data_IF_833191907436
#
_entry.id   IF_833191907436
#
_cell.length_a   1.000
_cell.length_b   1.000
_cell.length_c   1.000
_cell.angle_alpha   90.00
_cell.angle_beta   90.00
_cell.angle_gamma   90.00
#
_symmetry.space_group_name_H-M   'P 1'
#
loop_
_entity.id
_entity.type
_entity.pdbx_description
1 polymer ?
#
# COMPACT_ATOMS: atom_id res chain seq x y z
N UNK A 1 -12.38 -3.20 17.81
CA UNK A 1 -12.94 -3.68 16.03
C UNK A 1 -13.19 -5.10 15.78
N UNK A 2 -13.71 -5.64 15.40
CA UNK A 2 -13.96 -7.16 15.14
C UNK A 2 -13.22 -7.05 13.60
N UNK A 3 -11.95 -7.28 13.31
CA UNK A 3 -11.43 -7.14 11.86
C UNK A 3 -12.41 -7.83 10.64
N UNK A 4 -13.24 -8.99 11.03
CA UNK A 4 -13.69 -9.75 9.76
C UNK A 4 -14.75 -9.34 9.10
N UNK A 5 -14.93 -8.05 8.96
CA UNK A 5 -16.14 -7.63 8.26
C UNK A 5 -17.71 -7.81 9.13
N UNK A 6 -18.42 -7.09 9.70
CA UNK A 6 -19.73 -7.51 10.64
C UNK A 6 -20.19 -6.47 9.53
N UNK A 7 -19.95 -6.43 8.07
CA UNK A 7 -21.19 -5.54 7.76
C UNK A 7 -21.20 -4.50 7.76
N UNK A 8 -22.90 -3.85 7.76
CA UNK A 8 -23.18 -2.64 8.24
C UNK A 8 -23.63 -2.36 10.02
N UNK A 9 -22.78 -3.70 11.01
CA UNK A 9 -22.96 -3.62 12.41
C UNK A 9 -21.74 -2.60 12.27
N UNK A 10 -20.65 -2.40 11.41
CA UNK A 10 -19.30 -1.75 11.60
C UNK A 10 -19.60 -0.29 12.01
N UNK A 11 -18.40 -0.08 13.16
CA UNK A 11 -18.51 1.39 13.91
C UNK A 11 -19.51 1.43 15.07
N UNK A 12 -20.52 0.47 15.24
CA UNK A 12 -21.60 0.37 16.44
C UNK A 12 -20.83 0.47 18.04
N UNK A 13 -20.97 0.71 18.73
CA UNK A 13 -20.78 0.67 20.23
C UNK A 13 -20.06 -0.81 20.56
N UNK A 14 -18.62 -0.67 20.72
CA UNK A 14 -17.43 -2.06 20.93
C UNK A 14 -18.89 -2.98 21.76
N UNK A 15 -18.99 -2.64 22.95
CA UNK A 15 -19.70 -3.17 24.28
C UNK A 15 -21.05 -3.99 23.52
N UNK A 16 -21.92 -2.88 23.07
CA UNK A 16 -23.18 -4.09 22.83
C UNK A 16 -23.15 -4.82 21.21
N UNK A 17 -22.49 -4.63 20.39
CA UNK A 17 -21.67 -5.32 19.03
C UNK A 17 -21.34 -6.58 19.56
N UNK A 18 -20.16 -6.29 20.21
CA UNK A 18 -19.09 -7.54 20.47
C UNK A 18 -19.51 -8.76 21.07
N UNK A 19 -20.54 -8.59 21.76
CA UNK A 19 -21.77 -9.39 22.48
C UNK A 19 -22.79 -10.14 21.75
N UNK A 20 -23.36 -9.33 20.50
CA UNK A 20 -24.60 -9.51 19.93
C UNK A 20 -23.90 -10.12 18.93
N UNK A 21 -22.37 -10.07 18.50
CA UNK A 21 -22.04 -11.27 17.48
C UNK A 21 -21.35 -12.38 17.75
N UNK A 22 -21.01 -12.66 19.26
CA UNK A 22 -20.98 -13.95 20.20
C UNK A 22 -21.74 -14.17 19.75
N UNK A 23 -23.47 -13.92 20.16
CA UNK A 23 -24.50 -14.79 20.56
C UNK A 23 -24.70 -14.72 18.76
N UNK A 24 -24.20 -14.47 17.78
CA UNK A 24 -24.69 -14.52 16.35
C UNK A 24 -24.17 -15.78 16.06
N UNK A 25 -22.66 -15.96 16.41
CA UNK A 25 -21.68 -16.81 16.24
C UNK A 25 -22.20 -18.39 17.05
N UNK A 26 -22.75 -18.14 18.17
CA UNK A 26 -23.28 -19.00 18.68
C UNK A 26 -24.24 -19.86 18.15
N UNK A 27 -25.20 -19.02 17.41
CA UNK A 27 -26.62 -19.43 17.12
C UNK A 27 -26.33 -19.81 15.40
N UNK A 28 -25.61 -19.22 14.80
CA UNK A 28 -24.67 -20.03 13.33
C UNK A 28 -24.02 -21.52 13.75
N UNK A 29 -23.24 -21.18 14.53
CA UNK A 29 -22.39 -22.75 14.31
C UNK A 29 -22.77 -23.48 15.59
N UNK A 30 -24.23 -23.20 16.60
CA UNK A 30 -24.57 -24.10 17.38
C UNK A 30 -25.47 -24.92 16.90
N UNK A 31 -26.44 -25.87 17.82
CA UNK A 31 -27.12 -27.26 17.52
C UNK A 31 -28.42 -26.33 16.88
N UNK A 32 -29.09 -24.62 16.88
CA UNK A 32 -29.92 -24.49 16.55
C UNK A 32 -29.70 -24.24 14.68
N UNK A 33 -28.49 -24.14 14.67
CA UNK A 33 -27.76 -24.01 12.56
C UNK A 33 -29.16 -22.85 12.72
N UNK A 34 -28.75 -21.70 13.20
CA UNK A 34 -30.19 -20.63 12.28
C UNK A 34 -29.55 -19.29 11.48
N UNK A 35 -28.33 -19.81 10.98
CA UNK A 35 -28.13 -18.83 9.85
C UNK A 35 -27.63 -17.52 10.05
N UNK A 36 -27.31 -17.10 10.48
CA UNK A 36 -27.21 -15.76 10.61
C UNK A 36 -25.98 -14.97 10.16
N UNK A 37 -26.44 -13.86 9.20
CA UNK A 37 -25.45 -13.41 8.47
C UNK A 37 -25.48 -11.94 8.64
N UNK A 38 -24.57 -10.92 9.34
CA UNK A 38 -24.84 -9.74 9.24
C UNK A 38 -25.13 -8.75 8.47
N UNK A 39 -25.92 -8.23 8.21
CA UNK A 39 -26.83 -7.42 7.43
C UNK A 39 -25.17 -6.82 6.58
N UNK A 40 -25.50 -6.78 5.03
CA UNK A 40 -24.39 -6.10 4.04
C UNK A 40 -24.39 -4.80 4.69
N UNK A 41 -23.23 -3.89 4.15
CA UNK A 41 -22.95 -2.53 4.03
C UNK A 41 -22.92 -2.67 2.35
N UNK A 42 -22.94 -1.24 2.44
CA UNK A 42 -23.14 -0.56 0.52
C UNK A 42 -21.66 -0.22 0.29
N UNK A 43 -21.19 -0.28 1.46
CA UNK A 43 -19.27 0.23 0.89
C UNK A 43 -18.47 -0.54 0.53
N UNK A 44 -18.91 -1.94 0.28
CA UNK A 44 -18.62 -3.22 -0.02
C UNK A 44 -17.88 -3.94 1.38
N UNK A 45 -17.86 -3.42 2.26
CA UNK A 45 -17.38 -3.78 3.62
C UNK A 45 -18.02 -5.37 3.38
N UNK A 46 -16.86 -6.60 3.89
CA UNK A 46 -17.32 -8.11 4.14
C UNK A 46 -18.69 -8.21 5.26
N UNK A 47 -19.21 -8.66 5.00
CA UNK A 47 -20.26 -9.63 6.20
C UNK A 47 -20.01 -10.45 6.60
N UNK A 48 -19.07 -11.01 7.27
CA UNK A 48 -18.53 -12.53 7.13
C UNK A 48 -19.10 -13.23 8.36
N UNK A 49 -19.32 -14.83 8.72
CA UNK A 49 -19.49 -15.42 9.93
C UNK A 49 -18.24 -16.72 9.84
N UNK A 50 -18.34 -16.98 11.18
CA UNK A 50 -17.34 -17.92 11.08
C UNK A 50 -17.26 -19.19 10.08
N UNK A 51 -18.08 -19.33 9.44
CA UNK A 51 -18.46 -20.58 8.56
C UNK A 51 -16.98 -20.01 7.15
N UNK A 52 -17.05 -18.76 6.85
CA UNK A 52 -16.23 -18.06 6.20
C UNK A 52 -14.87 -17.82 6.38
N UNK A 53 -14.73 -17.38 7.45
CA UNK A 53 -13.05 -17.58 8.05
C UNK A 53 -12.30 -18.97 8.60
N UNK A 54 -13.37 -20.17 8.66
CA UNK A 54 -13.32 -21.17 9.13
C UNK A 54 -12.63 -21.95 7.51
N UNK A 55 -12.94 -21.53 6.55
CA UNK A 55 -12.50 -21.80 4.81
C UNK A 55 -11.37 -20.96 4.48
N UNK A 56 -11.02 -19.86 4.85
CA UNK A 56 -10.12 -18.99 4.62
C UNK A 56 -8.28 -19.67 5.71
N UNK A 57 -8.98 -19.80 6.92
CA UNK A 57 -8.11 -20.31 8.03
C UNK A 57 -7.76 -21.77 7.32
N UNK A 58 -8.28 -22.54 6.78
CA UNK A 58 -8.52 -23.71 6.61
C UNK A 58 -7.46 -24.31 4.92
N UNK A 59 -7.41 -22.87 4.16
CA UNK A 59 -7.03 -22.58 3.11
C UNK A 59 -5.60 -22.51 3.34
N UNK A 60 -5.71 -21.09 4.37
CA UNK A 60 -4.19 -20.69 5.27
C UNK A 60 -3.38 -22.15 5.61
N UNK A 61 -3.74 -22.98 6.56
CA UNK A 61 -3.38 -24.16 6.83
C UNK A 61 -2.81 -25.02 6.17
N UNK A 62 -3.63 -25.48 5.03
CA UNK A 62 -3.51 -26.42 3.94
C UNK A 62 -1.98 -26.07 3.39
N UNK A 63 -1.70 -24.39 3.20
CA UNK A 63 -0.40 -23.90 2.43
C UNK A 63 0.67 -24.25 3.33
N UNK A 64 0.23 -23.77 4.32
CA UNK A 64 1.38 -23.45 5.27
C UNK A 64 2.06 -25.21 5.89
N UNK A 65 1.08 -26.47 6.10
CA UNK A 65 1.37 -27.67 6.06
C UNK A 65 2.26 -28.32 4.38
N UNK A 66 2.03 -27.78 3.40
CA UNK A 66 2.77 -28.23 1.83
C UNK A 66 3.80 -27.71 2.36
N UNK A 67 4.41 -26.45 2.80
CA UNK A 67 5.22 -25.37 2.76
C UNK A 67 6.30 -25.55 3.06
N UNK A 68 6.00 -25.52 5.00
CA UNK A 68 6.89 -24.85 6.18
C UNK A 68 6.45 -26.67 7.05
N UNK A 69 6.45 -27.72 6.71
CA UNK A 69 6.21 -28.94 7.42
C UNK A 69 7.51 -29.38 8.20
N UNK A 70 7.47 -29.02 9.72
CA UNK A 70 8.75 -29.43 10.35
C UNK A 70 9.54 -27.88 11.38
N UNK A 71 8.78 -26.28 10.86
CA UNK A 71 9.31 -25.77 10.82
C UNK A 71 8.49 -24.93 11.85
N UNK A 72 9.00 -24.23 12.67
CA UNK A 72 8.34 -23.29 14.08
C UNK A 72 7.60 -22.06 13.32
N UNK A 73 6.39 -21.85 13.30
CA UNK A 73 5.59 -20.29 12.43
C UNK A 73 5.45 -20.06 13.60
N UNK A 74 5.11 -18.69 13.59
CA UNK A 74 4.52 -17.42 14.69
C UNK A 74 3.20 -16.67 13.65
N UNK A 75 2.01 -17.30 13.90
CA UNK A 75 0.57 -16.42 13.22
C UNK A 75 0.67 -15.21 13.97
N UNK A 76 0.54 -13.97 13.42
CA UNK A 76 -0.16 -13.53 13.90
C UNK A 76 -1.01 -12.90 13.51
N UNK A 77 -2.17 -12.46 14.35
CA UNK A 77 -3.80 -11.98 14.24
C UNK A 77 -4.47 -10.52 14.54
N UNK A 78 -5.02 -10.17 13.44
CA UNK A 78 -5.64 -8.59 13.90
C UNK A 78 -6.36 -8.88 15.57
N UNK A 79 -7.21 -10.01 15.41
CA UNK A 79 -7.98 -9.60 16.47
C UNK A 79 -7.78 -11.30 17.22
N UNK A 80 -8.49 -11.32 18.12
CA UNK A 80 -8.85 -12.78 18.98
C UNK A 80 -9.14 -14.05 18.55
N UNK A 81 -10.46 -13.43 18.17
CA UNK A 81 -11.35 -14.38 17.22
C UNK A 81 -10.84 -15.27 15.94
N UNK A 82 -9.55 -15.02 15.07
CA UNK A 82 -9.24 -15.93 14.08
C UNK A 82 -8.35 -16.80 14.73
N UNK A 83 -7.29 -16.52 15.64
CA UNK A 83 -6.34 -17.89 16.12
C UNK A 83 -7.56 -18.57 17.18
N UNK A 84 -8.45 -18.04 17.93
CA UNK A 84 -9.61 -18.78 18.78
C UNK A 84 -10.21 -19.75 17.53
N UNK A 85 -10.77 -19.38 16.49
CA UNK A 85 -10.90 -20.58 15.45
C UNK A 85 -9.99 -21.51 15.13
N UNK A 86 -8.86 -21.23 14.56
CA UNK A 86 -7.68 -21.86 14.32
C UNK A 86 -7.42 -22.85 15.75
N UNK A 87 -7.88 -22.48 17.00
CA UNK A 87 -7.47 -24.00 17.64
C UNK A 87 -9.08 -24.32 17.77
N UNK A 88 -9.59 -24.31 17.18
CA UNK A 88 -10.72 -25.10 17.66
C UNK A 88 -11.03 -26.02 16.43
N UNK A 89 -9.89 -25.72 15.03
CA UNK A 89 -10.05 -26.29 13.91
C UNK A 89 -9.18 -27.35 14.49
N UNK A 90 -8.16 -27.24 14.98
CA UNK A 90 -7.48 -28.28 15.38
C UNK A 90 -7.35 -29.27 16.29
N UNK A 91 -8.00 -28.86 17.36
CA UNK A 91 -8.98 -29.27 18.29
C UNK A 91 -9.69 -30.35 18.09
N UNK A 92 -10.72 -30.27 16.72
CA UNK A 92 -11.37 -30.23 16.85
C UNK A 92 -13.47 -30.39 17.63
N UNK A 93 -12.92 -28.42 18.43
CA UNK A 93 -14.16 -28.40 18.91
C UNK A 93 -15.06 -27.94 18.49
N UNK A 94 -15.82 -28.17 18.67
CA UNK A 94 -17.49 -27.05 18.36
C UNK A 94 -17.31 -25.74 18.14
N UNK A 95 -17.11 -25.08 16.48
CA UNK A 95 -17.03 -24.12 16.78
C UNK A 95 -18.29 -22.38 17.41
N UNK A 96 -19.50 -23.48 18.01
CA UNK A 96 -20.62 -22.62 19.03
C UNK A 96 -19.61 -22.19 20.42
N UNK A 97 -18.18 -22.95 20.80
CA UNK A 97 -17.40 -22.64 21.71
C UNK A 97 -16.08 -21.62 21.59
N UNK A 98 -16.42 -20.97 20.23
CA UNK A 98 -14.86 -20.30 20.17
C UNK A 98 -14.76 -19.46 21.16
N UNK A 99 -15.27 -18.50 21.31
CA UNK A 99 -15.53 -17.37 22.04
C UNK A 99 -14.54 -18.25 23.42
N UNK A 100 -15.02 -19.25 23.82
CA UNK A 100 -14.07 -19.43 24.93
C UNK A 100 -13.03 -19.64 25.19
N UNK A 101 -12.34 -19.43 23.70
CA UNK A 101 -11.12 -19.52 23.27
C UNK A 101 -10.24 -18.49 22.75
N UNK A 102 -11.11 -16.97 22.68
CA UNK A 102 -10.73 -16.10 22.41
C UNK A 102 -9.38 -15.69 23.32
N UNK A 103 -8.49 -15.09 22.30
CA UNK A 103 -7.29 -14.50 22.62
C UNK A 103 -7.59 -13.23 23.11
N UNK A 104 -6.96 -12.43 24.10
CA UNK A 104 -6.31 -11.59 24.93
C UNK A 104 -5.28 -10.52 23.84
N UNK A 105 -5.38 -9.61 23.85
CA UNK A 105 -4.67 -8.42 23.23
C UNK A 105 -3.09 -8.42 23.63
N UNK A 106 -2.49 -9.12 22.73
CA UNK A 106 -0.84 -9.14 23.32
C UNK A 106 -0.81 -10.64 24.13
N UNK A 107 -1.59 -11.73 23.80
CA UNK A 107 -2.02 -13.53 24.41
C UNK A 107 -0.99 -13.81 23.52
N UNK A 108 -0.27 -14.56 23.63
CA UNK A 108 0.95 -15.70 23.12
C UNK A 108 0.88 -17.18 23.36
N UNK A 109 0.18 -18.06 22.68
CA UNK A 109 0.21 -19.18 22.77
C UNK A 109 1.07 -19.88 22.16
N UNK A 110 1.74 -20.74 23.05
CA UNK A 110 2.79 -21.77 22.39
C UNK A 110 2.35 -23.31 21.72
N UNK A 111 2.76 -23.97 21.25
CA UNK A 111 2.42 -25.52 20.84
C UNK A 111 1.04 -25.41 20.75
N UNK A 112 0.42 -24.71 20.10
CA UNK A 112 -1.01 -24.95 19.63
C UNK A 112 -1.11 -26.46 18.55
N UNK A 113 -1.40 -27.27 19.25
CA UNK A 113 -2.15 -28.20 19.07
C UNK A 113 -3.47 -29.19 20.18
N UNK A 114 -3.92 -30.34 19.17
CA UNK A 114 -4.81 -31.02 20.04
C UNK A 114 -4.84 -31.29 20.98
N UNK A 115 -4.35 -31.71 21.92
CA UNK A 115 -3.88 -31.92 23.01
C UNK A 115 -3.57 -30.52 24.14
N UNK A 116 -3.32 -29.31 23.75
CA UNK A 116 -2.98 -28.43 24.46
C UNK A 116 -3.95 -27.30 24.84
N UNK A 117 -4.62 -27.40 23.39
CA UNK A 117 -5.60 -26.62 22.98
C UNK A 117 -7.02 -27.72 24.09
N UNK A 118 -7.12 -28.62 23.90
CA UNK A 118 -8.21 -29.13 24.59
C UNK A 118 -7.87 -29.64 26.42
N UNK A 119 -6.66 -29.45 26.71
CA UNK A 119 -6.32 -29.19 27.93
C UNK A 119 -6.31 -27.55 28.32
N UNK A 120 -6.26 -26.69 27.75
CA UNK A 120 -6.37 -25.54 27.92
C UNK A 120 -8.01 -25.18 28.10
N UNK A 121 -8.64 -25.92 27.18
CA UNK A 121 -10.46 -25.91 27.40
C UNK A 121 -10.82 -26.32 28.54
N UNK A 122 -10.24 -27.79 28.94
CA UNK A 122 -10.62 -28.47 30.14
C UNK A 122 -10.37 -27.34 31.64
N UNK A 123 -9.19 -26.68 31.41
CA UNK A 123 -9.41 -25.71 32.62
C UNK A 123 -10.02 -24.42 32.67
N UNK A 124 -10.46 -24.23 31.51
CA UNK A 124 -11.61 -22.96 31.39
C UNK A 124 -12.86 -23.52 31.73
N UNK A 125 -13.07 -24.99 31.78
CA UNK A 125 -14.19 -25.54 32.09
C UNK A 125 -14.79 -25.51 33.60
N UNK A 126 -13.67 -26.12 34.03
CA UNK A 126 -13.11 -26.47 36.25
C UNK A 126 -13.57 -25.17 36.08
N UNK A 127 -13.06 -23.85 35.73
CA UNK A 127 -13.47 -22.75 36.21
C UNK A 127 -14.21 -21.93 36.18
N UNK A 128 -15.72 -22.05 37.20
CA UNK A 128 -16.74 -22.02 37.28
C UNK A 128 -17.44 -20.47 36.76
N UNK A 129 -16.52 -19.60 37.12
CA UNK A 129 -16.90 -18.30 37.18
C UNK A 129 -16.27 -17.64 35.77
N UNK A 130 -15.67 -18.29 34.95
CA UNK A 130 -15.73 -17.89 33.48
C UNK A 130 -16.55 -18.82 32.93
N UNK A 131 -16.90 -19.65 33.17
CA UNK A 131 -18.01 -20.69 32.19
C UNK A 131 -19.28 -19.68 32.48
N UNK A 132 -19.63 -19.23 33.49
CA UNK A 132 -21.03 -17.97 33.98
C UNK A 132 -20.46 -16.96 33.58
N UNK A 133 -19.81 -16.17 33.10
CA UNK A 133 -19.00 -15.08 32.33
C UNK A 133 -19.34 -15.05 31.26
N UNK A 134 -19.08 -16.27 30.70
CA UNK A 134 -19.31 -16.38 29.39
C UNK A 134 -20.61 -16.70 28.85
N UNK A 135 -21.58 -17.84 29.99
CA UNK A 135 -22.89 -18.15 29.49
C UNK A 135 -23.65 -16.41 29.77
N UNK A 136 -23.37 -15.88 30.52
CA UNK A 136 -24.21 -14.15 30.93
C UNK A 136 -23.48 -13.42 29.68
N UNK A 137 -22.48 -13.46 28.81
CA UNK A 137 -22.60 -12.64 28.19
C UNK A 137 -23.14 -12.80 26.51
N UNK A 138 -22.99 -14.69 26.49
CA UNK A 138 -24.32 -14.89 25.08
C UNK A 138 -25.47 -14.52 25.71
N UNK A 139 -25.66 -15.07 26.81
CA UNK A 139 -27.46 -14.27 26.97
C UNK A 139 -27.58 -12.95 26.67
N UNK A 140 -26.62 -12.15 27.67
CA UNK A 140 -27.02 -10.51 27.14
C UNK A 140 -26.99 -9.97 25.96
N UNK A 141 -26.17 -10.94 25.26
CA UNK A 141 -25.80 -11.07 23.56
C UNK A 141 -26.58 -11.19 22.57
N UNK A 142 -27.75 -12.07 22.89
CA UNK A 142 -28.56 -12.77 22.31
C UNK A 142 -30.02 -11.68 22.36
N UNK A 143 -30.11 -11.11 23.52
CA UNK A 143 -31.20 -9.66 23.72
C UNK A 143 -30.76 -8.47 22.86
N UNK A 144 -29.74 -8.19 22.68
CA UNK A 144 -28.73 -7.34 21.91
C UNK A 144 -28.57 -7.71 20.32
N UNK A 145 -28.54 -8.66 20.38
CA UNK A 145 -28.74 -9.22 18.30
C UNK A 145 -30.14 -8.95 18.02
N UNK A 146 -31.32 -9.57 19.07
CA UNK A 146 -32.54 -9.24 18.61
C UNK A 146 -33.19 -7.30 18.54
N UNK A 147 -32.25 -6.62 19.22
CA UNK A 147 -32.37 -5.52 19.56
C UNK A 147 -31.84 -4.61 18.28
N UNK A 148 -30.34 -5.28 17.50
CA UNK A 148 -30.14 -4.91 15.78
C UNK A 148 -30.37 -5.48 14.95
N UNK A 149 -31.06 -6.53 15.04
CA UNK A 149 -32.00 -7.33 14.42
C UNK A 149 -33.98 -6.89 14.19
N UNK A 150 -34.07 -5.68 15.05
CA UNK A 150 -35.43 -5.03 14.79
C UNK A 150 -34.98 -3.50 14.57
N UNK A 151 -33.75 -3.61 14.69
CA UNK A 151 -33.72 -2.15 14.01
C UNK A 151 -32.79 -1.68 13.28
N UNK A 152 -32.60 -2.34 12.23
CA UNK A 152 -31.76 -2.35 11.16
C UNK A 152 -31.25 -0.68 10.46
N UNK A 153 -32.09 0.07 10.78
CA UNK A 153 -31.73 1.30 10.68
C UNK A 153 -30.85 2.08 11.47
N UNK A 154 -30.59 2.06 12.50
CA UNK A 154 -29.94 2.31 13.85
C UNK A 154 -27.90 2.85 13.63
N UNK A 155 -27.96 2.14 12.01
CA UNK A 155 -26.79 2.64 12.13
C UNK A 155 -26.27 3.93 10.68
N UNK A 156 -27.40 5.06 11.16
CA UNK A 156 -27.25 5.95 10.11
C UNK A 156 -26.69 6.87 10.59
N UNK A 157 -26.55 7.35 12.14
CA UNK A 157 -25.99 8.34 12.98
C UNK A 157 -24.66 8.67 12.49
N UNK A 158 -23.92 7.67 12.85
CA UNK A 158 -22.46 7.56 12.71
C UNK A 158 -21.77 7.64 11.63
N UNK A 159 -22.36 6.64 10.60
CA UNK A 159 -21.53 6.55 9.13
C UNK A 159 -22.22 7.71 8.18
N UNK A 160 -23.48 8.15 8.81
CA UNK A 160 -23.79 9.48 7.87
C UNK A 160 -23.03 10.84 8.20
N UNK A 161 -22.50 10.40 9.74
CA UNK A 161 -21.78 12.01 10.20
C UNK A 161 -20.44 11.74 9.46
N UNK A 162 -19.82 10.73 9.09
CA UNK A 162 -18.31 10.31 8.75
C UNK A 162 -19.03 10.63 7.09
N UNK A 163 -19.53 9.67 6.36
CA UNK A 163 -19.77 10.14 5.68
C UNK A 163 -19.83 11.73 5.01
N UNK A 164 -20.69 12.38 5.45
CA UNK A 164 -20.80 13.93 5.52
C UNK A 164 -19.56 14.23 5.65
N UNK A 165 -18.66 14.24 6.82
CA UNK A 165 -17.46 14.58 7.02
C UNK A 165 -16.59 14.64 5.94
N UNK A 166 -16.50 13.32 5.63
CA UNK A 166 -15.68 12.99 4.32
C UNK A 166 -16.18 13.49 2.92
N UNK A 167 -17.50 13.99 2.71
CA UNK A 167 -17.84 14.76 1.65
C UNK A 167 -17.11 16.43 1.89
N UNK A 168 -17.36 16.81 2.65
CA UNK A 168 -16.80 18.02 3.36
C UNK A 168 -15.40 18.36 3.05
N UNK A 169 -14.59 17.27 3.54
CA UNK A 169 -13.25 17.00 2.90
C UNK A 169 -13.17 17.06 1.38
N UNK A 170 -13.88 15.83 0.71
CA UNK A 170 -13.36 16.73 -0.49
C UNK A 170 -13.59 17.93 -0.90
N UNK A 171 -14.87 18.29 -0.40
CA UNK A 171 -15.52 19.48 -1.38
C UNK A 171 -14.56 20.81 -0.93
N UNK A 172 -13.69 20.98 0.47
CA UNK A 172 -12.56 21.46 0.86
C UNK A 172 -11.78 21.39 -0.09
N UNK A 173 -10.81 20.01 -0.91
CA UNK A 173 -9.77 19.56 -1.60
C UNK A 173 -10.14 20.05 -2.97
N UNK A 174 -11.29 19.78 -3.13
CA UNK A 174 -12.04 20.71 -4.79
C UNK A 174 -11.45 21.83 -4.41
N UNK A 175 -12.35 22.60 -3.32
CA UNK A 175 -12.19 24.33 -3.19
C UNK A 175 -10.12 24.76 -3.47
N UNK A 176 -9.30 23.70 -2.63
CA UNK A 176 -8.31 24.38 -2.79
C UNK A 176 -7.59 24.07 -4.08
N UNK A 177 -7.73 22.55 -4.28
CA UNK A 177 -7.17 22.19 -5.92
C UNK A 177 -7.62 23.59 -7.13
N UNK A 178 -8.99 23.93 -7.18
CA UNK A 178 -9.59 24.78 -7.76
C UNK A 178 -8.76 26.33 -7.73
N UNK A 179 -8.50 26.65 -6.15
CA UNK A 179 -7.80 28.16 -6.34
C UNK A 179 -6.34 27.89 -6.92
N UNK A 180 -5.55 26.79 -6.17
CA UNK A 180 -3.95 26.33 -6.91
C UNK A 180 -3.99 26.57 -8.19
N UNK A 181 -4.94 26.17 -8.86
CA UNK A 181 -4.64 26.13 -10.28
C UNK A 181 -5.19 27.57 -10.30
N UNK A 182 -6.29 28.75 -10.35
CA UNK A 182 -6.19 30.06 -10.67
C UNK A 182 -5.27 30.51 -10.30
N UNK A 183 -4.33 30.38 -8.95
CA UNK A 183 -2.86 30.86 -8.85
C UNK A 183 -1.72 30.65 -9.78
N UNK A 184 -2.22 29.26 -10.23
CA UNK A 184 -1.03 28.99 -11.28
C UNK A 184 -1.58 29.92 -12.83
N UNK A 185 -2.79 29.31 -13.23
CA UNK A 185 -3.06 30.73 -14.23
C UNK A 185 -2.74 32.07 -14.21
N UNK A 186 -2.74 32.78 -13.00
CA UNK A 186 -2.35 33.92 -12.50
C UNK A 186 -0.88 34.24 -12.98
N UNK A 187 -0.23 33.47 -12.00
CA UNK A 187 1.28 33.17 -12.30
C UNK A 187 1.87 32.87 -14.22
N UNK A 188 0.92 32.57 -14.70
CA UNK A 188 1.41 32.26 -16.16
C UNK A 188 1.23 33.69 -17.04
N UNK A 189 -0.12 34.35 -16.64
CA UNK A 189 -0.38 35.15 -16.96
C UNK A 189 0.32 36.56 -17.03
N UNK A 190 1.30 36.31 -15.94
CA UNK A 190 2.11 37.63 -15.02
C UNK A 190 3.23 37.34 -15.96
N UNK A 191 4.13 36.14 -15.88
CA UNK A 191 5.03 35.97 -16.51
C UNK A 191 4.64 36.20 -18.34
N UNK A 192 3.86 36.39 -18.61
CA UNK A 192 3.63 36.73 -20.40
C UNK A 192 3.48 37.59 -20.48
N UNK A 193 2.76 38.50 -19.55
CA UNK A 193 2.82 40.47 -19.50
C UNK A 193 4.41 40.74 -19.62
N UNK A 194 5.20 40.26 -18.42
CA UNK A 194 6.50 40.33 -17.82
C UNK A 194 7.58 40.29 -19.57
N UNK A 195 7.29 39.12 -20.01
CA UNK A 195 7.99 38.64 -21.76
C UNK A 195 7.53 39.78 -22.27
N UNK A 196 6.62 39.93 -22.50
CA UNK A 196 5.63 40.91 -23.44
C UNK A 196 6.63 42.03 -23.36
N UNK A 197 6.99 42.85 -22.06
CA UNK A 197 7.01 44.15 -21.81
C UNK A 197 8.64 44.19 -22.21
N UNK A 198 9.39 43.19 -21.91
CA UNK A 198 10.70 42.49 -22.17
C UNK A 198 10.84 43.08 -23.74
N UNK A 199 10.27 42.08 -24.41
CA UNK A 199 9.96 41.93 -25.77
C UNK A 199 10.35 43.63 -26.25
N UNK A 200 9.50 44.24 -25.89
CA UNK A 200 9.45 45.57 -26.12
C UNK A 200 10.62 46.84 -25.92
N UNK A 201 10.90 46.51 -24.77
CA UNK A 201 12.09 47.49 -24.45
C UNK A 201 13.25 46.97 -25.45
N UNK A 202 13.76 45.58 -26.00
CA UNK A 202 14.70 45.00 -26.48
C UNK A 202 14.15 45.75 -27.44
N UNK A 203 12.98 45.46 -28.65
CA UNK A 203 12.48 46.03 -29.83
C UNK A 203 12.87 47.44 -29.89
N UNK A 204 12.62 48.69 -29.02
CA UNK A 204 12.84 49.90 -28.56
C UNK A 204 14.96 50.34 -28.54
N UNK A 205 15.50 49.19 -27.86
CA UNK A 205 16.64 49.53 -27.97
C UNK A 205 17.45 48.66 -29.58
N UNK A 206 16.64 47.76 -30.20
CA UNK A 206 17.01 48.33 -30.96
C UNK A 206 17.51 49.36 -32.59
N UNK A 207 15.87 49.85 -32.24
CA UNK A 207 15.70 50.77 -33.07
C UNK A 207 16.47 51.89 -32.92
N UNK A 208 16.38 52.20 -31.35
CA UNK A 208 17.77 53.19 -30.71
C UNK A 208 19.35 52.75 -31.50
N UNK A 209 19.40 51.85 -30.99
CA UNK A 209 20.92 51.33 -31.71
C UNK A 209 21.34 51.41 -33.46
N UNK A 210 19.92 51.22 -34.20
CA UNK A 210 19.70 51.42 -35.55
C UNK A 210 19.91 53.03 -35.66
N UNK A 211 19.61 53.76 -35.33
CA UNK A 211 19.37 55.17 -35.14
C UNK A 211 20.42 55.85 -35.08
N UNK A 212 21.34 55.84 -33.85
CA UNK A 212 22.54 56.11 -33.52
C UNK A 212 23.50 55.61 -34.62
N UNK A 213 23.52 53.72 -35.34
CA UNK A 213 24.16 54.15 -35.94
C UNK A 213 24.20 54.44 -37.81
N UNK A 214 23.15 55.17 -37.81
CA UNK A 214 22.46 56.03 -38.88
C UNK A 214 23.29 57.18 -38.92
N UNK A 215 23.22 57.88 -37.71
CA UNK A 215 24.12 59.05 -37.40
C UNK A 215 25.17 59.30 -37.01
N UNK A 216 25.68 57.94 -36.92
CA UNK A 216 27.22 57.59 -36.91
C UNK A 216 27.94 57.36 -38.05
N UNK A 217 27.29 57.14 -38.98
CA UNK A 217 27.21 56.86 -40.88
C UNK A 217 27.68 58.31 -41.20
N UNK A 218 26.20 59.42 -40.91
CA UNK A 218 25.97 60.48 -41.32
C UNK A 218 27.58 61.25 -40.74
N UNK A 219 27.29 61.16 -39.60
CA UNK A 219 28.78 61.89 -39.80
C UNK A 219 30.01 61.52 -39.88
N UNK A 220 30.14 60.19 -40.25
CA UNK A 220 31.22 59.75 -40.76
C UNK A 220 31.38 60.36 -42.18
N UNK A 221 30.49 60.38 -43.09
CA UNK A 221 30.49 60.63 -44.31
C UNK A 221 30.57 62.31 -44.72
N UNK A 222 30.24 63.13 -44.12
CA UNK A 222 30.58 64.75 -43.32
C UNK A 222 31.97 64.69 -43.55
N UNK A 223 32.53 63.67 -42.09
CA UNK A 223 34.15 63.54 -42.55
C UNK A 223 35.07 63.35 -42.97
N UNK A 224 34.19 62.54 -43.88
CA UNK A 224 35.12 62.14 -45.42
C UNK A 224 34.80 63.01 -46.17
N UNK A 225 33.86 64.10 -46.49
CA UNK A 225 33.65 64.89 -47.40
C UNK A 225 34.43 66.24 -47.05
N UNK A 226 34.73 66.78 -45.55
CA UNK A 226 35.43 67.52 -44.93
C UNK A 226 37.25 67.36 -45.67
N UNK A 227 37.45 66.26 -45.64
CA UNK A 227 38.65 65.35 -45.27
C UNK A 227 39.30 65.28 -47.09
N UNK A 228 38.12 65.53 -48.25
CA UNK A 228 38.04 65.50 -49.63
C UNK A 228 38.36 66.99 -49.91
N UNK A 229 37.69 68.05 -48.94
CA UNK A 229 38.01 69.46 -49.07
C UNK A 229 39.08 69.94 -48.61
N UNK A 230 39.48 69.77 -47.43
CA UNK A 230 41.09 69.88 -47.25
C UNK A 230 42.01 69.29 -47.57
N UNK A 231 42.13 68.16 -48.56
CA UNK A 231 43.13 67.09 -48.63
C UNK A 231 43.08 67.04 -50.12
N UNK A 232 43.73 68.06 -50.58
CA UNK A 232 44.39 68.04 -52.02
C UNK A 232 46.09 67.80 -51.74
N UNK A 233 46.16 66.29 -52.24
CA UNK A 233 47.86 66.18 -51.96
C UNK A 233 47.91 64.40 -51.95
N UNK A 234 47.76 64.39 -53.29
CA UNK A 234 49.74 63.34 -53.61
C UNK A 234 49.03 61.58 -52.57
N UNK A 235 48.75 60.71 -53.63
CA UNK A 235 49.04 59.54 -53.58
C UNK A 235 50.24 59.39 -54.18
N UNK A 236 51.14 58.85 -53.69
CA UNK A 236 52.68 58.46 -54.12
C UNK A 236 52.49 57.07 -53.50
N UNK A 237 52.74 56.23 -54.78
CA UNK A 237 52.56 54.15 -54.79
C UNK A 237 54.39 54.41 -54.68
N UNK A 238 55.19 53.54 -53.89
CA UNK A 238 56.07 52.82 -53.72
C UNK A 238 56.55 52.26 -52.60
N UNK A 239 56.76 51.16 -51.95
CA UNK A 239 57.50 49.84 -52.81
C UNK A 239 57.63 48.94 -51.23
N UNK A 240 57.15 47.81 -51.69
CA UNK A 240 58.39 46.51 -51.64
C UNK A 240 59.00 46.45 -50.07
N UNK A 241 59.10 45.44 -49.74
CA UNK A 241 60.04 44.42 -49.00
C UNK A 241 60.04 43.79 -47.68
N UNK A 242 59.46 43.48 -46.66
CA UNK A 242 59.86 42.03 -46.90
C UNK A 242 61.02 41.93 -45.50
N UNK A 243 61.02 40.80 -45.01
CA UNK A 243 61.54 40.13 -43.51
C UNK A 243 61.22 40.05 -42.73
N UNK A 244 60.68 38.80 -42.01
CA UNK A 244 61.36 37.61 -41.62
C UNK A 244 61.78 37.94 -39.69
N UNK A 245 61.51 36.97 -39.07
CA UNK A 245 61.40 36.60 -37.52
C UNK A 245 60.00 36.45 -36.80
N UNK A 246 59.50 35.79 -36.37
CA UNK A 246 60.37 34.30 -35.52
C UNK A 246 59.46 34.91 -34.20
N UNK A 247 59.45 33.99 -33.08
CA UNK A 247 58.65 33.76 -32.07
C UNK A 247 58.04 34.23 -31.44
N UNK A 248 56.57 33.57 -30.81
CA UNK A 248 56.62 32.34 -30.42
C UNK A 248 55.27 32.82 -29.57
N UNK A 249 54.48 31.79 -28.73
CA UNK A 249 53.45 31.50 -27.94
C UNK A 249 51.87 31.70 -28.35
N UNK A 250 51.08 31.42 -28.76
CA UNK A 250 49.92 30.37 -28.45
C UNK A 250 49.17 31.35 -27.61
N UNK A 251 47.76 30.79 -27.44
CA UNK A 251 46.63 29.36 -28.02
C UNK A 251 45.63 30.19 -28.91
N UNK A 252 45.42 29.40 -29.91
CA UNK A 252 44.30 28.60 -29.85
C UNK A 252 42.87 28.47 -29.30
N UNK A 253 41.47 28.79 -30.02
CA UNK A 253 40.26 27.59 -30.43
C UNK A 253 39.76 27.80 -31.17
N UNK A 254 39.51 27.79 -32.52
CA UNK A 254 38.73 26.80 -33.21
C UNK A 254 37.25 26.90 -32.42
N UNK A 255 35.97 27.26 -33.75
CA UNK A 255 35.24 26.00 -34.10
C UNK A 255 34.77 27.01 -35.62
N UNK A 256 34.54 26.51 -36.30
CA UNK A 256 33.84 25.29 -37.59
C UNK A 256 32.91 26.41 -37.66
N UNK A 257 33.55 26.26 -39.35
CA UNK A 257 32.42 26.28 -40.47
C UNK A 257 31.71 24.72 -40.95
N UNK A 258 30.81 24.66 -40.96
CA UNK A 258 30.42 23.53 -41.74
C UNK A 258 28.92 23.25 -42.50
N UNK A 259 28.63 23.91 -43.57
CA UNK A 259 28.01 22.91 -44.31
C UNK A 259 27.08 21.84 -44.12
N UNK A 260 25.94 21.93 -44.24
CA UNK A 260 25.06 20.88 -44.32
C UNK A 260 23.82 21.39 -44.42
N UNK A 261 23.63 21.21 -45.87
CA UNK A 261 22.80 19.99 -46.54
C UNK A 261 21.21 20.51 -46.44
N UNK A 262 20.49 19.72 -47.92
CA UNK A 262 18.68 19.87 -47.70
C UNK A 262 17.96 19.06 -47.35
N UNK A 263 16.95 19.70 -46.24
CA UNK A 263 16.13 18.43 -46.50
C UNK A 263 14.83 19.48 -45.96
N UNK A 264 14.00 18.94 -46.90
CA UNK A 264 12.41 19.50 -46.87
C UNK A 264 11.46 18.78 -45.24
N UNK A 265 11.22 20.12 -44.60
CA UNK A 265 9.90 19.44 -43.84
C UNK A 265 8.83 20.15 -43.85
N UNK A 266 7.91 20.41 -44.41
CA UNK A 266 7.08 20.94 -45.11
C UNK A 266 5.96 20.30 -43.35
N UNK A 267 5.86 21.33 -42.35
CA UNK A 267 4.80 21.49 -41.43
C UNK A 267 3.42 21.66 -41.90
N UNK A 268 2.63 21.24 -42.54
CA UNK A 268 1.29 21.49 -42.75
C UNK A 268 0.44 20.73 -42.20
N UNK A 269 -0.71 21.97 -41.29
CA UNK A 269 -1.73 21.80 -40.50
C UNK A 269 -2.21 19.62 -40.53
N UNK A 270 -2.30 18.99 -39.66
CA UNK A 270 -3.62 18.23 -39.13
C UNK A 270 -3.98 18.50 -38.03
N UNK A 271 -5.08 19.97 -37.40
CA UNK A 271 -6.12 19.74 -36.98
C UNK A 271 -7.24 19.99 -37.75
N UNK A 272 -7.70 18.11 -37.52
CA UNK A 272 -8.99 17.89 -37.60
C UNK A 272 -9.07 16.63 -37.36
N UNK A 273 -10.42 16.08 -36.87
CA UNK A 273 -11.39 14.98 -36.93
C UNK A 273 -10.79 13.81 -35.95
N UNK A 274 -11.32 14.19 -34.58
CA UNK A 274 -12.16 13.12 -33.91
C UNK A 274 -13.07 13.35 -32.95
N UNK A 275 -14.46 13.43 -33.37
CA UNK A 275 -15.87 13.32 -32.57
C UNK A 275 -16.07 11.90 -33.18
N UNK A 276 -15.55 11.14 -32.29
CA UNK A 276 -16.92 9.60 -32.52
C UNK A 276 -17.53 9.50 -31.16
N UNK A 277 -18.52 9.58 -30.82
CA UNK A 277 -20.10 9.23 -30.12
C UNK A 277 -19.57 8.29 -29.07
N UNK A 278 -20.09 8.01 -28.00
CA UNK A 278 -19.87 7.78 -26.68
C UNK A 278 -20.76 6.76 -26.24
N UNK A 279 -21.43 5.73 -27.41
CA UNK A 279 -22.71 4.90 -27.04
C UNK A 279 -22.60 3.63 -27.55
N UNK A 280 -21.89 2.57 -28.05
CA UNK A 280 -21.51 1.70 -27.88
C UNK A 280 -20.63 0.43 -26.97
N UNK A 281 -20.49 0.63 -25.73
CA UNK A 281 -19.46 -0.45 -25.27
C UNK A 281 -20.06 -1.17 -24.15
N UNK A 282 -21.79 -1.20 -24.06
CA UNK A 282 -22.45 -1.65 -23.16
C UNK A 282 -23.09 -3.38 -24.05
N UNK A 283 -22.23 -3.94 -24.02
CA UNK A 283 -22.60 -5.50 -24.93
C UNK A 283 -21.86 -6.52 -24.94
N UNK A 284 -20.60 -6.29 -24.44
CA UNK A 284 -19.83 -7.90 -24.34
C UNK A 284 -19.29 -8.22 -23.39
N UNK A 285 -20.37 -9.17 -22.41
CA UNK A 285 -19.18 -10.02 -21.51
C UNK A 285 -20.60 -10.73 -20.98
N UNK A 286 -21.04 -11.68 -21.86
CA UNK A 286 -22.05 -12.65 -21.05
C UNK A 286 -21.33 -13.93 -21.89
N UNK A 287 -21.44 -14.70 -21.26
CA UNK A 287 -20.97 -16.40 -21.09
C UNK A 287 -19.76 -16.74 -21.20
N UNK A 288 -18.94 -17.54 -19.96
CA UNK A 288 -18.94 -19.07 -20.19
C UNK A 288 -18.46 -19.59 -19.03
N UNK A 289 -19.18 -20.66 -17.99
CA UNK A 289 -18.27 -21.36 -17.69
C UNK A 289 -18.93 -22.36 -16.93
N UNK A 290 -19.84 -23.30 -18.00
CA UNK A 290 -20.53 -24.40 -17.36
C UNK A 290 -19.75 -25.68 -17.43
N UNK A 291 -19.64 -26.86 -16.74
CA UNK A 291 -18.88 -27.76 -17.02
C UNK A 291 -17.50 -27.76 -16.89
N UNK A 292 -16.92 -28.84 -16.25
CA UNK A 292 -16.71 -30.40 -16.04
C UNK A 292 -15.84 -31.02 -14.91
N UNK A 293 -15.91 -31.57 -13.88
CA UNK A 293 -16.06 -32.94 -13.75
C UNK A 293 -16.34 -33.75 -12.89
N UNK A 294 -17.35 -34.90 -12.68
CA UNK A 294 -16.90 -35.21 -11.50
C UNK A 294 -15.73 -36.71 -11.31
N UNK A 295 -15.08 -36.76 -10.37
CA UNK A 295 -14.12 -37.52 -9.93
C UNK A 295 -14.54 -38.81 -8.76
N UNK A 296 -15.44 -39.86 -8.76
CA UNK A 296 -15.52 -40.79 -7.61
C UNK A 296 -14.41 -41.76 -7.58
N UNK A 297 -14.42 -41.94 -6.23
CA UNK A 297 -13.88 -43.57 -5.70
C UNK A 297 -12.28 -43.40 -5.76
N UNK A 298 -11.62 -43.13 -4.90
CA UNK A 298 -10.81 -44.99 -4.48
C UNK A 298 -10.82 -44.55 -2.90
N UNK A 299 -11.31 -45.32 -1.87
CA UNK A 299 -11.11 -46.30 -0.73
C UNK A 299 -9.51 -46.19 -1.10
N UNK A 300 -8.42 -45.88 0.09
CA UNK A 300 -7.34 -46.61 0.82
C UNK A 300 -7.28 -47.10 2.21
N UNK A 301 -7.39 -48.00 2.64
CA UNK A 301 -7.45 -48.74 4.03
C UNK A 301 -5.36 -48.70 3.64
N UNK A 302 -5.10 -47.53 4.90
CA UNK A 302 -3.62 -48.43 5.14
C UNK A 302 -3.56 -48.23 6.91
N UNK A 303 -3.15 -49.66 7.20
CA UNK A 303 -3.18 -49.71 8.80
C UNK A 303 -2.08 -49.44 9.40
N UNK A 304 -1.69 -48.49 10.20
CA UNK A 304 -0.65 -48.16 10.93
C UNK A 304 -0.77 -48.33 11.89
N UNK A 305 -0.25 -50.18 12.68
CA UNK A 305 0.06 -50.47 13.82
C UNK A 305 0.98 -49.68 15.01
N UNK A 306 0.88 -48.88 15.43
CA UNK A 306 1.88 -47.97 16.76
C UNK A 306 1.75 -48.81 17.91
N UNK A 307 1.96 -50.08 17.94
CA UNK A 307 1.88 -50.39 20.02
C UNK A 307 3.01 -49.37 20.54
N UNK A 308 1.83 -49.16 21.76
CA UNK A 308 2.63 -48.20 22.95
C UNK A 308 2.02 -48.79 23.86
N UNK A 309 2.72 -49.79 24.09
CA UNK A 309 2.14 -50.26 25.88
C UNK A 309 1.97 -49.16 27.19
N UNK A 310 1.08 -48.75 27.99
CA UNK A 310 0.88 -48.54 29.18
C UNK A 310 0.19 -49.49 29.58
N UNK A 311 1.32 -49.62 30.03
CA UNK A 311 0.98 -51.38 31.28
C UNK A 311 1.10 -50.65 32.55
N UNK A 312 -0.03 -49.98 33.51
CA UNK A 312 -0.18 -50.15 34.85
C UNK A 312 -1.50 -49.56 35.40
N UNK A 313 -2.53 -50.88 35.64
CA UNK A 313 -3.35 -50.88 36.43
C UNK A 313 -3.63 -50.56 38.31
N UNK A 314 -4.29 -49.67 38.55
CA UNK A 314 -4.96 -50.02 39.71
C UNK A 314 -6.12 -49.16 39.90
N UNK A 315 -7.49 -49.84 39.89
CA UNK A 315 -8.14 -49.79 40.95
C UNK A 315 -8.36 -49.71 42.25
N UNK A 316 -8.42 -48.43 42.96
CA UNK A 316 -8.73 -48.80 44.31
C UNK A 316 -10.21 -48.21 45.02
N UNK A 317 -11.26 -48.53 45.91
CA UNK A 317 -12.51 -47.65 45.48
C UNK A 317 -12.51 -46.51 46.78
N UNK A 318 -13.65 -46.21 46.70
CA UNK A 318 -13.91 -45.56 48.09
C UNK A 318 -14.09 -45.48 49.27
N UNK A 319 -13.56 -45.12 50.58
CA UNK A 319 -14.40 -45.32 51.87
C UNK A 319 -14.38 -43.70 52.71
N UNK A 320 -15.42 -44.10 52.75
CA UNK A 320 -16.04 -43.01 53.97
C UNK A 320 -14.88 -42.54 55.13
N UNK A 321 -15.31 -41.19 56.28
CA UNK A 321 -15.42 -40.41 57.21
C UNK A 321 -14.42 -40.15 57.98
N UNK A 322 -14.53 -39.13 58.03
CA UNK A 322 -14.26 -38.25 59.31
C UNK A 322 -13.21 -39.18 60.44
N UNK A 323 -11.71 -37.95 60.98
CA UNK A 323 -11.69 -37.73 61.89
C UNK A 323 -10.60 -36.65 61.94
N UNK A 324 -11.12 -35.60 62.92
CA UNK A 324 -10.09 -34.86 63.83
C UNK A 324 -9.27 -35.03 64.51
N UNK A 325 -7.88 -34.76 64.10
CA UNK A 325 -7.33 -34.63 65.11
C UNK A 325 -5.96 -33.44 64.71
N UNK A 326 -5.58 -32.50 65.55
CA UNK A 326 -4.93 -31.73 66.01
C UNK A 326 -3.43 -32.10 65.53
N UNK A 327 -2.60 -31.28 64.72
CA UNK A 327 -1.19 -30.90 65.77
C UNK A 327 -0.48 -30.02 64.60
N UNK A 328 -0.21 -29.08 65.65
CA UNK A 328 0.38 -27.99 64.86
C UNK A 328 1.70 -28.13 65.34
N UNK A 329 2.53 -28.12 64.24
CA UNK A 329 4.20 -28.46 63.99
C UNK A 329 4.86 -26.81 63.23
N UNK A 330 4.85 -26.19 64.07
CA UNK A 330 5.77 -24.67 63.40
C UNK A 330 7.15 -25.32 62.42
N UNK A 331 6.92 -24.83 61.47
CA UNK A 331 8.37 -24.64 60.36
C UNK A 331 8.44 -22.97 60.26
N UNK A 332 9.42 -22.69 61.14
CA UNK A 332 9.76 -21.27 60.97
C UNK A 332 11.06 -21.06 59.68
N UNK A 333 11.21 -21.25 58.38
CA UNK A 333 12.35 -21.40 57.55
C UNK A 333 12.97 -20.05 57.58
N UNK A 334 13.64 -19.83 58.32
CA UNK A 334 14.93 -18.66 58.08
C UNK A 334 15.28 -18.83 56.53
N UNK A 335 14.87 -17.42 56.21
CA UNK A 335 15.36 -17.35 54.82
C UNK A 335 16.25 -15.84 54.47
N UNK A 336 17.19 -15.51 55.19
CA UNK A 336 18.30 -14.50 55.67
C UNK A 336 19.49 -14.72 55.62
N UNK A 337 19.97 -15.73 54.90
CA UNK A 337 21.41 -16.36 54.79
C UNK A 337 22.13 -16.20 53.98
N UNK A 338 21.67 -15.93 52.46
CA UNK A 338 21.62 -16.29 51.51
C UNK A 338 22.30 -15.01 50.06
N UNK A 339 22.43 -13.96 51.19
CA UNK A 339 22.84 -12.49 50.28
C UNK A 339 24.10 -12.04 50.67
N UNK A 340 24.84 -12.73 50.74
CA UNK A 340 26.68 -12.67 50.83
C UNK A 340 27.54 -13.54 49.98
N UNK A 341 27.80 -13.45 49.41
CA UNK A 341 28.33 -13.83 47.96
C UNK A 341 29.26 -13.27 47.43
N UNK A 342 30.72 -13.11 47.32
CA UNK A 342 31.55 -12.02 47.33
C UNK A 342 31.87 -11.94 45.85
N UNK A 343 30.90 -12.29 44.54
CA UNK A 343 30.50 -11.96 43.95
C UNK A 343 29.84 -10.42 43.46
N UNK A 344 28.71 -10.24 44.26
CA UNK A 344 27.83 -9.18 44.14
C UNK A 344 28.63 -7.77 44.26
N UNK A 345 29.25 -7.88 45.36
CA UNK A 345 30.12 -6.98 45.52
C UNK A 345 31.21 -5.85 44.89
N UNK A 346 32.12 -6.66 43.89
CA UNK A 346 32.51 -6.61 42.83
C UNK A 346 31.64 -5.76 41.37
N UNK A 347 30.48 -6.36 41.42
CA UNK A 347 29.88 -5.33 40.58
C UNK A 347 29.70 -4.15 40.60
N UNK A 348 29.05 -3.73 42.61
CA UNK A 348 28.94 -2.39 42.59
C UNK A 348 30.18 -1.50 42.21
N UNK A 349 31.33 -1.38 43.04
CA UNK A 349 32.42 -1.15 42.64
C UNK A 349 32.38 -0.56 40.90
N UNK A 350 32.18 -1.32 40.08
CA UNK A 350 32.42 -0.88 38.57
C UNK A 350 31.39 -0.09 37.89
N UNK A 351 30.45 0.08 38.47
CA UNK A 351 29.43 0.97 38.20
C UNK A 351 29.52 2.33 39.21
N UNK A 352 30.48 2.26 39.72
CA UNK A 352 30.57 4.09 40.56
C UNK A 352 31.83 4.44 39.59
N UNK A 353 32.42 3.84 38.78
CA UNK A 353 33.76 4.73 38.21
C UNK A 353 33.12 4.69 36.70
N UNK A 354 31.96 4.41 35.81
CA UNK A 354 31.89 5.37 34.80
C UNK A 354 31.06 6.42 34.62
N UNK A 355 32.13 7.88 34.29
CA UNK A 355 31.71 8.92 34.15
C UNK A 355 30.19 9.04 32.72
N UNK A 356 29.18 8.97 33.87
CA UNK A 356 27.50 9.17 32.73
C UNK A 356 28.22 10.49 32.40
N UNK A 357 27.90 11.22 31.35
CA UNK A 357 27.75 11.85 30.65
C UNK A 357 26.10 12.00 30.17
N UNK A 358 25.39 12.37 31.31
CA UNK A 358 23.93 12.95 30.92
C UNK A 358 23.85 13.45 30.04
N UNK A 359 23.36 13.41 29.14
CA UNK A 359 22.69 14.08 27.96
C UNK A 359 21.74 15.64 28.43
N UNK A 360 22.60 16.42 27.71
CA UNK A 360 22.15 17.99 28.36
C UNK A 360 20.27 17.71 27.56
N UNK A 361 19.40 18.05 29.33
CA UNK A 361 18.06 17.96 28.33
C UNK A 361 17.58 19.21 27.24
N UNK A 362 17.57 18.46 26.28
CA UNK A 362 16.83 18.98 24.81
C UNK A 362 15.24 19.75 25.58
N UNK A 363 14.66 20.40 25.53
CA UNK A 363 13.49 21.03 25.64
C UNK A 363 12.60 20.43 25.07
N UNK A 364 11.26 20.21 25.44
CA UNK A 364 10.53 20.11 24.51
C UNK A 364 9.96 20.54 23.53
N UNK A 365 10.07 21.70 23.74
CA UNK A 365 9.95 22.81 22.52
C UNK A 365 10.88 22.24 21.31
N UNK A 366 12.56 22.57 21.57
CA UNK A 366 12.96 21.67 20.49
C UNK A 366 13.20 20.38 19.87
N UNK A 367 12.95 20.01 20.48
CA UNK A 367 12.48 18.21 20.05
C UNK A 367 11.02 17.86 19.30
N UNK A 368 10.53 19.02 19.16
CA UNK A 368 9.43 18.64 18.52
C UNK A 368 9.90 19.37 17.17
N UNK A 369 10.45 20.55 17.48
CA UNK A 369 11.18 22.00 16.56
C UNK A 369 12.04 20.77 15.27
N UNK A 370 12.58 19.80 16.38
CA UNK A 370 13.48 18.90 15.57
C UNK A 370 13.02 17.89 14.85
N UNK A 371 12.02 17.27 15.27
CA UNK A 371 10.72 15.83 14.66
C UNK A 371 9.92 16.61 13.41
N UNK A 372 9.66 18.03 13.74
CA UNK A 372 8.74 18.70 11.92
C UNK A 372 9.94 18.77 11.38
N UNK A 373 11.41 19.40 11.20
CA UNK A 373 12.43 19.19 10.46
C UNK A 373 12.67 17.76 10.21
N UNK A 374 12.39 17.05 10.35
CA UNK A 374 13.24 15.86 10.36
C UNK A 374 12.12 14.54 9.62
N UNK A 375 10.76 15.23 9.56
CA UNK A 375 9.51 14.59 8.73
C UNK A 375 9.73 15.61 7.16
N UNK A 376 9.77 16.62 7.23
CA UNK A 376 10.18 17.83 6.24
C UNK A 376 11.60 16.97 5.60
N UNK A 377 12.49 16.43 6.19
CA UNK A 377 13.41 16.83 5.08
C UNK A 377 13.21 15.00 4.67
N UNK A 378 12.43 14.10 5.36
CA UNK A 378 11.67 12.84 5.01
C UNK A 378 11.08 12.97 4.09
N UNK A 379 10.08 13.75 3.63
CA UNK A 379 9.09 13.61 2.75
C UNK A 379 9.52 14.57 1.30
N UNK A 380 10.80 15.70 1.62
CA UNK A 380 11.87 16.21 0.04
C UNK A 380 12.65 15.05 -0.01
N UNK A 381 13.11 14.14 0.89
CA UNK A 381 13.82 12.75 0.49
C UNK A 381 13.07 11.91 -0.75
N UNK A 382 11.93 11.59 0.01
CA UNK A 382 10.46 10.55 -0.49
C UNK A 382 10.44 11.20 -1.93
N UNK A 383 10.20 12.50 -1.99
CA UNK A 383 10.06 13.60 -3.05
C UNK A 383 11.05 13.88 -4.67
N UNK A 384 12.14 13.73 -3.81
CA UNK A 384 13.22 13.33 -5.07
C UNK A 384 14.04 12.08 -4.92
N UNK A 385 13.60 10.92 -4.20
CA UNK A 385 14.17 9.82 -4.72
C UNK A 385 12.71 9.48 -5.83
N UNK A 386 13.42 9.61 -6.92
CA UNK A 386 12.46 9.14 -7.83
C UNK A 386 11.98 7.67 -7.96
N UNK A 387 11.25 7.65 -7.65
CA UNK A 387 10.08 6.34 -7.49
C UNK A 387 9.98 5.19 -8.70
N UNK A 388 10.99 5.74 -9.42
CA UNK A 388 10.73 4.82 -10.59
C UNK A 388 9.62 4.82 -11.26
N UNK A 389 8.45 5.92 -10.92
CA UNK A 389 7.19 6.60 -11.26
C UNK A 389 7.49 6.53 -12.95
N UNK A 390 8.14 7.52 -13.31
CA UNK A 390 8.82 7.84 -14.53
C UNK A 390 9.10 6.34 -15.75
N UNK A 391 10.19 5.67 -14.95
CA UNK A 391 10.41 4.44 -15.12
C UNK A 391 9.87 3.90 -15.91
N UNK A 392 7.76 3.48 -14.88
CA UNK A 392 7.20 2.47 -15.21
C UNK A 392 6.42 2.95 -16.19
N UNK A 393 6.23 4.50 -16.22
CA UNK A 393 5.30 5.08 -17.48
C UNK A 393 5.74 4.67 -18.55
N UNK A 394 7.18 5.27 -18.79
CA UNK A 394 7.83 4.48 -20.12
C UNK A 394 8.01 3.40 -20.17
N UNK A 395 7.77 1.87 -19.29
CA UNK A 395 7.68 0.97 -19.84
C UNK A 395 6.08 0.40 -19.87
N UNK A 396 5.22 1.41 -19.39
CA UNK A 396 3.76 1.20 -19.72
C UNK A 396 3.21 1.71 -21.10
N UNK A 397 4.05 2.95 -22.13
CA UNK A 397 4.50 3.72 -23.04
C UNK A 397 4.77 2.39 -23.96
N UNK A 398 5.99 2.04 -23.83
CA UNK A 398 6.89 0.71 -24.20
C UNK A 398 6.10 -0.48 -24.79
N UNK A 399 5.03 -0.78 -24.02
CA UNK A 399 4.20 -1.89 -23.79
C UNK A 399 2.89 -1.40 -24.70
N UNK A 400 2.47 -0.45 -24.66
CA UNK A 400 1.57 0.03 -25.26
C UNK A 400 1.71 0.14 -26.85
N UNK A 401 2.74 0.54 -27.26
CA UNK A 401 3.58 0.89 -28.26
C UNK A 401 3.25 -0.34 -29.10
N UNK A 402 3.88 -1.59 -28.45
CA UNK A 402 4.12 -3.29 -28.18
C UNK A 402 3.36 -3.91 -29.04
N UNK A 403 1.87 -3.67 -28.50
CA UNK A 403 0.65 -4.12 -28.52
C UNK A 403 0.08 -3.90 -30.05
N UNK A 404 0.15 -2.24 -30.02
CA UNK A 404 -0.49 -2.03 -31.35
C UNK A 404 -0.03 -2.44 -33.01
N UNK A 405 1.39 -2.58 -32.66
CA UNK A 405 2.07 -3.18 -33.46
C UNK A 405 1.97 -4.63 -33.85
N UNK A 406 1.52 -5.55 -33.31
CA UNK A 406 1.32 -6.81 -33.41
C UNK A 406 -0.54 -7.05 -34.04
N UNK A 407 -1.14 -6.18 -33.47
CA UNK A 407 -2.53 -5.72 -34.28
C UNK A 407 -2.19 -6.25 -35.26
N UNK A 408 -1.54 -4.80 -35.79
CA UNK A 408 -1.44 -4.44 -37.18
C UNK A 408 -0.56 -5.96 -38.19
N UNK A 409 0.25 -6.71 -37.73
CA UNK A 409 0.52 -7.73 -38.22
C UNK A 409 -0.59 -8.99 -38.10
N UNK A 410 -1.13 -9.00 -36.94
CA UNK A 410 -2.71 -9.64 -37.25
C UNK A 410 -3.51 -9.45 -38.16
N UNK A 411 -3.96 -8.13 -38.38
CA UNK A 411 -4.81 -7.87 -39.23
C UNK A 411 -4.54 -7.86 -40.52
N UNK A 412 -2.95 -7.80 -40.85
CA UNK A 412 -2.35 -8.42 -42.34
C UNK A 412 -2.27 -9.68 -42.59
N UNK A 413 -2.68 -10.66 -41.56
CA UNK A 413 -2.10 -11.87 -41.76
C UNK A 413 -3.47 -12.59 -42.11
N UNK A 414 -4.67 -11.73 -41.40
CA UNK A 414 -6.55 -12.34 -41.48
C UNK A 414 -6.63 -11.88 -43.18
N UNK A 415 -6.26 -10.51 -43.73
CA UNK A 415 -6.26 -10.14 -45.14
C UNK A 415 -6.11 -11.14 -46.57
N UNK A 416 -4.83 -11.79 -45.76
CA UNK A 416 -4.23 -12.39 -46.66
C UNK A 416 -4.97 -14.19 -47.09
N UNK A 417 -5.56 -14.45 -45.93
CA UNK A 417 -6.19 -15.51 -45.51
C UNK A 417 -7.37 -15.52 -46.27
N UNK A 418 -7.95 -13.96 -46.23
CA UNK A 418 -9.07 -14.04 -46.92
C UNK A 418 -8.85 -13.52 -48.22
N UNK A 419 -8.29 -12.92 -48.76
CA UNK A 419 -7.68 -13.52 -50.68
C UNK A 419 -7.78 -14.43 -51.11
N UNK A 420 -6.98 -15.12 -50.58
CA UNK A 420 -6.35 -16.69 -50.36
C UNK A 420 -7.67 -17.55 -50.57
N UNK A 421 -8.59 -17.47 -49.98
CA UNK A 421 -9.64 -18.04 -50.08
C UNK A 421 -10.90 -17.50 -51.25
N UNK A 422 -10.64 -16.45 -51.65
CA UNK A 422 -11.50 -15.72 -52.01
C UNK A 422 -10.96 -16.27 -54.00
N UNK A 423 -10.28 -16.43 -54.28
CA UNK A 423 -9.71 -16.97 -55.18
C UNK A 423 -9.52 -17.92 -55.36
N UNK A 424 -9.82 -19.09 -53.94
CA UNK A 424 -9.69 -20.57 -54.42
C UNK A 424 -11.55 -20.64 -54.91
N UNK A 425 -12.90 -19.65 -54.02
CA UNK A 425 -13.73 -20.20 -54.73
C UNK A 425 -14.06 -19.74 -55.87
N UNK A 426 -13.34 -18.96 -56.96
CA UNK A 426 -13.16 -18.35 -57.61
C UNK A 426 -12.95 -18.93 -58.99
N UNK A 427 -11.65 -19.91 -58.98
CA UNK A 427 -11.60 -20.42 -59.44
C UNK A 427 -12.29 -22.45 -59.87
N UNK A 428 -13.26 -22.36 -59.22
CA UNK A 428 -14.24 -23.95 -59.33
C UNK A 428 -15.31 -23.69 -60.22
N UNK A 429 -15.28 -22.94 -61.21
CA UNK A 429 -17.12 -22.65 -61.84
C UNK A 429 -16.44 -22.93 -62.69
N UNK A 430 -15.25 -23.41 -63.55
CA UNK A 430 -14.75 -23.11 -65.25
C UNK A 430 -14.65 -24.67 -65.50
N UNK A 431 -15.69 -26.27 -65.35
CA UNK A 431 -15.29 -27.23 -65.75
C UNK A 431 -16.80 -27.82 -66.18
#
# INVERSE_FOLDING_TARGET
>A
MDPRGIGSWELLPLKETEEAIWALDVLEAGKEGRGGRPPPKDDGTPHEVLADQVTRLRQLISLLESTLGGDSILLIFPDGTGPAVLSCLFAGIPLDRVHELNFAPGEVRLDVNYYSTQAYLSTLEQNENVQLSYKEKIARGKEQLELLRSNPNIMNERDAAYEENVRIAKEQEAGASKKREEERLERIAAKEKEEEEYRKQVEERRTQIMLEKKLERERAIQQRKEKEENGGGGVSATEIVGGVGAAGAAFAFAALSGNGDDNDNKIVDKKAILNVDEKERDAVLGLSSQASSNVTATSIDEKINTTVAISSASNIAAIDDNTSVENTAAITSDTNDLISSPGIQRMEELIVKAPIQIPEMVTEEEEASLREKRAKDAMQEYLDSDDGGEAWLDFIADLALEVDATLEEEAENEIDDLVVNSMKQNGTNQY
#
